data_IF_779579726030
#
_entry.id   IF_779579726030
#
_cell.length_a   1.000
_cell.length_b   1.000
_cell.length_c   1.000
_cell.angle_alpha   90.00
_cell.angle_beta   90.00
_cell.angle_gamma   90.00
#
_symmetry.space_group_name_H-M   'P 1'
#
loop_
_entity.id
_entity.type
_entity.pdbx_description
1 polymer ?
#
# COMPACT_ATOMS: atom_id res chain seq x y z
N UNK A 1 -1.76 0.28 0.55
CA UNK A 1 -1.58 -0.76 -0.47
C UNK A 1 -1.02 -1.67 -0.72
N UNK A 2 -1.58 -2.85 -1.87
CA UNK A 2 -0.90 -4.05 -1.67
C UNK A 2 0.05 -3.91 -2.87
N UNK A 3 1.29 -4.75 -2.97
CA UNK A 3 2.05 -4.34 -4.18
C UNK A 3 1.67 -4.42 -5.10
N UNK A 4 2.15 -4.63 -6.34
CA UNK A 4 1.65 -4.79 -8.04
C UNK A 4 1.86 -6.31 -7.72
N UNK A 5 1.22 -6.92 -9.27
CA UNK A 5 1.37 -8.28 -9.53
C UNK A 5 3.30 -8.31 -9.65
N UNK A 6 3.45 -9.77 -9.40
CA UNK A 6 5.21 -9.90 -8.99
C UNK A 6 4.92 -11.38 -10.04
N UNK A 7 6.63 -11.26 -10.93
CA UNK A 7 6.95 -12.56 -11.22
C UNK A 7 6.90 -13.92 -10.51
N UNK A 8 6.71 -14.83 -10.93
CA UNK A 8 6.27 -16.03 -9.97
C UNK A 8 7.27 -17.06 -9.42
N UNK A 9 8.49 -16.78 -10.03
CA UNK A 9 9.83 -17.02 -9.82
C UNK A 9 11.22 -16.10 -9.53
N UNK A 10 11.77 -16.55 -9.02
CA UNK A 10 13.21 -16.02 -8.44
C UNK A 10 14.14 -16.57 -7.63
N UNK A 11 15.24 -16.46 -6.75
CA UNK A 11 16.02 -17.32 -6.15
C UNK A 11 15.43 -17.47 -4.93
N UNK A 12 14.65 -16.40 -4.58
CA UNK A 12 13.59 -16.30 -3.27
C UNK A 12 12.54 -15.54 -3.13
N UNK A 13 11.31 -15.95 -2.31
CA UNK A 13 10.16 -15.10 -2.70
C UNK A 13 10.37 -13.44 -2.36
N UNK A 14 11.37 -13.32 -1.66
CA UNK A 14 11.77 -11.69 -1.15
C UNK A 14 12.21 -11.21 -2.72
N UNK A 15 12.91 -11.84 -3.42
CA UNK A 15 13.72 -11.18 -4.82
C UNK A 15 12.73 -11.20 -5.90
N UNK A 16 11.28 -11.64 -5.53
CA UNK A 16 10.68 -11.65 -6.26
C UNK A 16 10.24 -9.87 -6.89
N UNK A 17 10.37 -9.59 -8.26
CA UNK A 17 10.03 -8.29 -8.55
C UNK A 17 8.88 -8.33 -9.44
N UNK A 18 8.51 -7.03 -9.69
CA UNK A 18 7.09 -7.05 -10.29
C UNK A 18 7.26 -7.53 -11.44
N UNK A 19 6.25 -7.84 -12.24
CA UNK A 19 5.93 -8.55 -13.27
C UNK A 19 5.38 -6.64 -14.50
N UNK A 20 5.59 -7.38 -15.73
CA UNK A 20 4.86 -6.44 -16.67
C UNK A 20 3.96 -5.91 -15.98
N UNK A 21 2.75 -6.52 -16.12
CA UNK A 21 1.44 -6.40 -15.94
C UNK A 21 1.38 -5.69 -14.47
N UNK A 22 2.21 -5.93 -13.67
CA UNK A 22 2.02 -5.00 -12.05
C UNK A 22 2.96 -3.93 -11.96
N UNK A 23 3.28 -3.46 -12.81
CA UNK A 23 3.73 -2.30 -13.31
C UNK A 23 3.36 -1.74 -13.80
N UNK A 24 2.32 -2.02 -14.87
CA UNK A 24 1.10 -1.25 -15.22
C UNK A 24 0.30 -1.05 -14.40
N UNK A 25 -0.13 -2.23 -13.70
CA UNK A 25 -1.29 -1.87 -12.50
C UNK A 25 -0.60 -0.90 -11.44
N UNK A 26 0.56 -1.02 -10.81
CA UNK A 26 0.93 0.28 -10.32
C UNK A 26 0.88 1.66 -11.24
N UNK A 27 1.28 1.89 -11.93
CA UNK A 27 0.99 3.21 -12.83
C UNK A 27 0.23 4.10 -12.88
N UNK A 28 -0.93 2.60 -13.16
CA UNK A 28 -2.67 3.23 -13.54
C UNK A 28 -2.73 4.06 -12.16
N UNK A 29 -2.40 3.05 -10.59
CA UNK A 29 -3.28 3.38 -9.52
C UNK A 29 -2.33 4.42 -9.27
N UNK A 30 -1.16 4.56 -9.06
CA UNK A 30 -0.11 6.08 -8.84
C UNK A 30 -0.97 7.07 -9.78
N UNK A 31 -1.21 7.20 -10.78
CA UNK A 31 -1.90 8.74 -11.75
C UNK A 31 -2.51 8.76 -11.21
N UNK A 32 -3.53 8.03 -10.76
CA UNK A 32 -5.32 7.89 -10.26
C UNK A 32 -5.20 8.54 -8.95
N UNK A 33 -4.14 7.97 -7.76
CA UNK A 33 -4.43 8.44 -6.78
C UNK A 33 -3.17 10.10 -6.54
N UNK A 34 -2.67 10.22 -7.36
CA UNK A 34 -2.33 12.03 -7.12
C UNK A 34 -3.48 12.98 -7.77
N UNK A 35 -4.21 12.49 -8.34
CA UNK A 35 -5.61 13.01 -8.61
C UNK A 35 -6.58 13.54 -7.12
N UNK A 36 -6.16 12.35 -6.39
CA UNK A 36 -7.27 12.26 -4.99
C UNK A 36 -6.46 13.10 -4.03
N UNK A 37 -5.20 12.50 -3.74
CA UNK A 37 -4.34 12.87 -2.35
C UNK A 37 -3.05 13.38 -2.99
N UNK A 38 -2.40 13.83 -2.42
CA UNK A 38 -0.80 14.69 -2.16
C UNK A 38 -0.79 13.43 -1.18
N UNK A 39 0.66 13.14 -1.05
CA UNK A 39 1.09 11.96 -0.50
C UNK A 39 2.78 12.81 0.18
N UNK A 40 2.62 12.38 1.81
CA UNK A 40 4.03 13.36 2.32
C UNK A 40 4.90 12.14 2.16
N UNK A 41 4.93 10.86 2.41
CA UNK A 41 5.45 9.79 2.86
C UNK A 41 5.28 8.27 1.97
N UNK A 42 6.08 7.96 1.41
CA UNK A 42 5.94 6.14 1.27
C UNK A 42 6.57 5.23 2.32
N UNK A 43 6.05 4.58 2.75
CA UNK A 43 7.03 3.39 3.51
C UNK A 43 6.61 2.00 3.47
N UNK A 44 7.40 1.43 2.37
CA UNK A 44 6.79 -0.11 1.86
C UNK A 44 7.97 -1.12 2.97
N UNK A 45 7.23 -2.20 3.01
CA UNK A 45 7.61 -3.09 3.50
C UNK A 45 9.46 -3.73 2.28
N UNK A 46 10.29 -4.54 3.17
CA UNK A 46 11.84 -4.75 2.24
C UNK A 46 11.70 -5.85 1.03
N UNK A 47 10.87 -6.50 0.98
CA UNK A 47 10.88 -7.24 -0.44
C UNK A 47 10.56 -6.71 -1.30
N UNK A 48 11.14 -6.86 -2.58
CA UNK A 48 11.62 -5.95 -4.04
C UNK A 48 10.32 -5.59 -4.35
N UNK A 49 9.63 -6.41 -4.91
CA UNK A 49 8.58 -5.94 -5.35
C UNK A 49 7.35 -4.89 -4.60
N UNK A 50 7.75 -4.93 -3.44
CA UNK A 50 6.80 -3.61 -2.17
C UNK A 50 7.93 -2.50 -2.72
N UNK A 51 9.21 -2.58 -3.07
CA UNK A 51 10.06 -1.27 -2.82
C UNK A 51 10.16 -0.99 -4.47
N UNK A 52 9.89 -1.62 -5.36
CA UNK A 52 9.57 -0.91 -6.97
C UNK A 52 8.25 -0.48 -6.90
N UNK A 53 7.27 -1.14 -6.43
CA UNK A 53 6.06 -0.68 -6.17
C UNK A 53 5.88 0.82 -5.48
N UNK A 54 6.69 0.84 -4.21
CA UNK A 54 6.42 2.49 -3.78
C UNK A 54 7.57 3.34 -4.57
N UNK A 55 8.74 2.99 -5.84
CA UNK A 55 9.09 3.65 -6.41
C UNK A 55 8.23 4.24 -7.81
N UNK A 56 7.59 3.43 -8.37
CA UNK A 56 6.75 3.57 -9.31
C UNK A 56 5.70 4.26 -9.26
N UNK A 57 4.71 4.40 -7.52
CA UNK A 57 4.09 5.86 -7.24
C UNK A 57 4.48 6.53 -7.05
N UNK A 58 5.61 6.73 -6.17
CA UNK A 58 6.66 7.89 -6.28
C UNK A 58 6.60 9.01 -7.30
N UNK A 59 7.23 7.84 -8.53
CA UNK A 59 7.40 8.83 -10.03
C UNK A 59 5.98 9.50 -10.27
N UNK A 60 5.09 8.85 -9.82
CA UNK A 60 4.13 9.61 -10.57
C UNK A 60 3.46 10.90 -9.98
N UNK A 61 4.26 11.28 -8.68
CA UNK A 61 4.50 12.76 -8.39
C UNK A 61 5.65 13.74 -8.99
N UNK A 62 4.85 14.94 -9.19
CA UNK A 62 5.72 15.67 -9.58
C UNK A 62 7.01 16.63 -9.02
N UNK A 63 7.09 16.00 -7.89
CA UNK A 63 8.25 16.46 -6.66
C UNK A 63 8.67 15.25 -6.00
N UNK A 64 9.70 15.30 -5.34
CA UNK A 64 10.56 14.09 -4.51
C UNK A 64 9.36 13.69 -3.26
N UNK A 65 9.54 12.42 -2.84
CA UNK A 65 8.25 12.25 -2.15
C UNK A 65 9.61 11.09 -1.05
N UNK A 66 9.66 11.72 0.12
CA UNK A 66 10.16 10.52 1.05
C UNK A 66 9.92 9.49 1.28
N UNK A 67 10.94 8.55 0.68
CA UNK A 67 10.65 6.68 0.61
C UNK A 67 11.42 5.97 2.40
N UNK A 68 10.55 5.40 2.88
CA UNK A 68 11.40 4.61 3.56
C UNK A 68 10.97 3.33 3.68
N UNK A 69 11.71 2.31 4.51
CA UNK A 69 11.36 0.77 4.25
C UNK A 69 10.89 0.34 6.29
N UNK A 70 10.20 -0.63 6.22
CA UNK A 70 9.54 -0.76 7.57
C UNK A 70 9.13 -2.23 6.79
N UNK A 71 9.87 -3.10 8.24
CA UNK A 71 10.03 -4.48 7.96
C UNK A 71 8.94 -5.29 8.67
N UNK A 72 8.05 -4.13 9.61
CA UNK A 72 6.60 -4.49 10.22
C UNK A 72 5.09 -4.86 9.40
N UNK A 73 6.06 -4.11 8.09
CA UNK A 73 4.85 -4.34 6.36
C UNK A 73 5.12 -5.42 5.45
N UNK A 74 6.23 -6.24 6.13
CA UNK A 74 6.44 -7.63 5.42
C UNK A 74 4.78 -8.05 5.77
N UNK A 75 4.90 -10.04 5.07
CA UNK A 75 3.52 -10.55 5.31
C UNK A 75 3.10 -11.20 6.50
N UNK A 76 3.94 -10.81 7.47
CA UNK A 76 3.38 -11.47 9.06
C UNK A 76 3.56 -10.52 9.71
N UNK A 77 3.04 -9.45 9.55
CA UNK A 77 3.37 -8.12 10.34
C UNK A 77 1.98 -8.23 11.19
N UNK A 78 1.92 -7.39 11.93
CA UNK A 78 1.01 -7.35 13.05
C UNK A 78 -0.10 -6.45 12.74
N UNK A 79 -2.07 -6.16 12.46
CA UNK A 79 -1.78 -4.88 12.50
C UNK A 79 -2.69 -3.86 13.28
N UNK A 80 -2.54 -4.27 14.17
CA UNK A 80 -2.78 -3.54 15.65
C UNK A 80 -1.01 -2.47 15.87
N UNK A 81 -0.30 -3.26 15.30
CA UNK A 81 1.28 -2.45 15.86
C UNK A 81 1.25 -1.29 14.93
N UNK A 82 1.34 -2.04 13.89
CA UNK A 82 1.20 -1.24 12.81
C UNK A 82 0.17 0.09 12.57
N UNK A 83 -1.21 0.07 13.14
CA UNK A 83 -2.13 0.83 13.43
C UNK A 83 -1.73 1.74 14.08
N UNK A 84 -1.25 1.64 15.42
CA UNK A 84 -0.76 2.38 16.58
C UNK A 84 0.52 3.02 16.03
N UNK A 85 1.53 2.62 15.48
CA UNK A 85 2.84 3.03 14.75
C UNK A 85 2.01 4.24 13.84
N UNK A 86 1.35 4.13 13.12
CA UNK A 86 1.21 5.19 12.19
C UNK A 86 0.00 5.88 12.33
N UNK A 87 -0.96 5.97 13.17
CA UNK A 87 -1.90 6.68 13.92
C UNK A 87 -1.74 8.16 14.52
N UNK A 88 -0.08 8.40 14.81
CA UNK A 88 -0.10 9.70 15.62
C UNK A 88 0.57 10.45 14.63
N UNK A 89 0.27 9.87 13.13
CA UNK A 89 1.29 10.73 12.25
C UNK A 89 0.55 11.81 11.72
N UNK A 90 1.61 13.02 11.90
CA UNK A 90 0.83 14.11 10.90
C UNK A 90 1.04 14.04 8.92
N UNK A 91 0.61 14.00 8.41
CA UNK A 91 -0.24 14.02 7.23
C UNK A 91 -0.56 12.74 6.28
N UNK A 92 -0.15 12.56 5.07
CA UNK A 92 -0.81 11.70 4.22
C UNK A 92 0.66 10.62 3.93
N UNK A 93 0.25 9.14 4.47
CA UNK A 93 1.61 8.20 4.32
C UNK A 93 0.76 6.96 3.86
N UNK A 94 1.48 6.89 2.59
CA UNK A 94 1.44 5.38 1.63
C UNK A 94 1.96 4.73 2.56
N UNK A 95 1.19 3.02 2.93
CA UNK A 95 2.34 2.22 3.20
C UNK A 95 1.98 1.10 2.11
N UNK A 96 2.65 0.35 1.78
CA UNK A 96 3.27 -0.50 0.92
C UNK A 96 3.32 -2.25 1.21
N UNK A 97 2.85 -3.09 1.29
CA UNK A 97 2.46 -4.04 1.98
C UNK A 97 2.37 -5.57 1.15
N UNK A 98 1.46 -6.31 1.60
CA UNK A 98 1.62 -8.00 1.33
C UNK A 98 -0.09 -8.25 1.86
N UNK A 99 -0.58 -9.23 0.90
CA UNK A 99 -1.21 -10.44 1.59
C UNK A 99 -0.15 -11.19 2.51
N UNK A 100 -1.54 -11.97 3.68
CA UNK A 100 -2.07 -11.48 4.34
C UNK A 100 -2.68 -9.99 5.30
N UNK A 101 -1.27 -9.65 5.72
CA UNK A 101 -1.36 -8.11 6.25
C UNK A 101 -2.04 -7.03 5.75
N UNK A 102 -2.19 -6.57 4.31
CA UNK A 102 -3.29 -5.70 4.02
C UNK A 102 -4.85 -5.96 4.39
N UNK A 103 -5.16 -7.68 4.47
CA UNK A 103 -6.59 -7.27 4.21
C UNK A 103 -7.03 -7.72 5.97
N UNK A 104 -6.00 -8.01 6.65
CA UNK A 104 -5.86 -7.85 8.28
C UNK A 104 -6.03 -6.39 8.39
N UNK A 105 -5.13 -5.96 8.05
CA UNK A 105 -5.43 -3.95 8.97
C UNK A 105 -6.12 -3.66 7.80
N UNK A 106 -7.08 -3.96 6.26
CA UNK A 106 -8.58 -3.11 5.99
C UNK A 106 -9.71 -3.71 7.00
N UNK A 107 -9.58 -4.80 7.26
CA UNK A 107 -10.25 -5.53 8.38
C UNK A 107 -10.34 -5.00 9.83
N UNK A 108 -9.50 -4.66 10.21
CA UNK A 108 -9.19 -4.03 11.81
C UNK A 108 -9.54 -2.76 11.70
N UNK A 109 -9.78 -2.06 10.10
CA UNK A 109 -9.90 -0.55 10.13
C UNK A 109 -11.54 -0.57 9.80
N UNK A 110 -12.09 -1.42 9.22
CA UNK A 110 -13.48 -0.96 8.56
C UNK A 110 -14.62 -2.28 9.09
N UNK A 111 -13.92 -2.74 9.81
CA UNK A 111 -15.15 -3.84 10.06
C UNK A 111 -15.40 -4.69 8.99
N UNK A 112 -14.47 -5.01 7.91
CA UNK A 112 -15.45 -5.98 6.86
C UNK A 112 -14.04 -6.33 6.19
N UNK A 113 -13.86 -7.93 5.99
CA UNK A 113 -13.37 -8.71 5.32
C UNK A 113 -13.48 -8.53 3.93
N UNK A 114 -12.27 -8.07 2.98
CA UNK A 114 -12.49 -8.06 1.38
C UNK A 114 -11.21 -8.97 1.20
N UNK A 115 -11.61 -9.44 0.17
CA UNK A 115 -10.31 -10.01 -1.25
C UNK A 115 -9.93 -8.57 -1.38
N UNK A 116 -8.33 -8.66 -1.34
CA UNK A 116 -7.88 -7.30 -1.91
C UNK A 116 -6.57 -7.73 -3.30
N UNK A 117 -6.79 -7.16 -4.44
CA UNK A 117 -5.93 -7.20 -5.30
C UNK A 117 -4.82 -6.70 -5.20
N UNK A 118 -4.33 -7.07 -6.53
CA UNK A 118 -2.57 -6.75 -6.93
C UNK A 118 -3.27 -5.21 -6.92
N UNK A 119 -1.82 -4.32 -6.63
CA UNK A 119 -1.92 -2.63 -6.79
C UNK A 119 -3.30 -2.48 -5.97
N UNK A 120 -4.10 -3.26 -5.35
CA UNK A 120 -5.37 -2.57 -4.85
C UNK A 120 -4.77 -1.44 -3.60
N UNK A 121 -5.45 0.09 -3.88
CA UNK A 121 -5.39 0.97 -2.58
C UNK A 121 -6.46 1.00 -1.97
N UNK A 122 -6.57 1.58 -0.73
CA UNK A 122 -7.23 1.87 0.75
C UNK A 122 -7.40 3.38 0.78
N UNK A 123 -7.60 4.51 0.96
CA UNK A 123 -7.31 5.32 1.89
C UNK A 123 -8.32 5.34 3.33
N UNK A 124 -7.84 5.68 4.27
CA UNK A 124 -8.26 5.58 5.63
C UNK A 124 -7.98 7.06 6.13
N UNK A 125 -9.18 7.84 6.77
CA UNK A 125 -8.74 8.87 7.82
C UNK A 125 -8.48 8.61 9.34
N UNK A 126 -7.25 8.24 9.36
CA UNK A 126 -6.65 7.89 10.88
C UNK A 126 -7.20 9.19 12.17
N UNK A 127 -7.80 10.05 11.47
CA UNK A 127 -8.05 11.19 12.86
C UNK A 127 -9.55 11.10 13.09
N UNK A 128 -10.18 10.54 12.44
CA UNK A 128 -11.65 10.22 12.54
C UNK A 128 -12.06 9.27 14.04
N UNK A 129 -12.23 9.79 15.11
CA UNK A 129 -12.61 9.15 16.17
C UNK A 129 -14.07 8.36 16.48
N UNK A 130 -14.08 7.29 15.70
CA UNK A 130 -14.52 6.08 15.57
C UNK A 130 -14.04 4.85 15.75
N UNK A 131 -14.78 3.63 16.33
CA UNK A 131 -14.40 2.33 16.78
C UNK A 131 -14.09 1.71 15.34
N UNK A 132 -14.82 2.21 13.88
CA UNK A 132 -14.67 1.65 13.02
C UNK A 132 -14.12 2.88 12.00
N UNK A 133 -13.39 2.75 10.82
CA UNK A 133 -13.04 3.81 9.88
C UNK A 133 -13.44 3.25 8.64
N UNK A 134 -14.33 3.59 7.88
CA UNK A 134 -14.77 3.21 6.83
C UNK A 134 -13.31 4.17 5.64
N UNK A 135 -13.08 3.14 4.51
CA UNK A 135 -12.10 4.00 3.40
C UNK A 135 -13.07 5.16 2.61
N UNK A 136 -12.23 6.12 3.04
CA UNK A 136 -12.63 7.65 2.40
C UNK A 136 -12.85 7.10 0.76
N UNK A 137 -11.91 5.88 0.07
CA UNK A 137 -11.81 6.00 -1.18
C UNK A 137 -10.97 4.51 -1.36
N UNK A 138 -11.45 3.98 -2.47
CA UNK A 138 -10.67 2.46 -2.75
C UNK A 138 -10.37 3.08 -4.22
N UNK A 139 -8.75 2.48 -4.70
CA UNK A 139 -8.97 2.18 -5.80
C UNK A 139 -8.30 1.22 -6.71
N UNK A 140 -9.11 0.28 -7.44
CA UNK A 140 -8.52 -1.10 -7.98
C UNK A 140 -8.02 -1.07 -9.58
N UNK A 141 -7.01 -1.65 -10.04
CA UNK A 141 -6.69 -1.56 -11.32
C UNK A 141 -8.14 -1.87 -12.18
N UNK A 142 -8.48 -3.09 -11.95
CA UNK A 142 -9.89 -3.17 -13.09
C UNK A 142 -10.87 -2.40 -12.87
N UNK A 143 -10.86 -1.19 -12.01
CA UNK A 143 -11.64 -0.29 -12.05
C UNK A 143 -11.57 0.50 -12.75
N UNK A 144 -10.06 1.41 -13.19
CA UNK A 144 -9.76 2.22 -14.15
C UNK A 144 -9.41 2.01 -14.88
#
# INVERSE_FOLDING_TARGET
MRHGDAEPSAVNDEARRLSARGRSEVQQIGRALVTHLLIDKIVASPLVRAQETASLVAACYGHEIQRDTCVSLSPNGIPDQLIAEFDEGVGSVLLVTHMPLIADLVSALSGKRLAVQTAELFCFDMQMNAPLRPPMFNLQPSRL
#
